data_IF_207589831047
#
_entry.id   IF_207589831047
#
_cell.length_a   1.000
_cell.length_b   1.000
_cell.length_c   1.000
_cell.angle_alpha   90.00
_cell.angle_beta   90.00
_cell.angle_gamma   90.00
#
_symmetry.space_group_name_H-M   'P 1'
#
loop_
_entity.id
_entity.type
_entity.pdbx_description
1 polymer ?
#
# COMPACT_ATOMS: atom_id res chain seq x y z
N UNK A 1 25.55 1.89 26.53
CA UNK A 1 24.39 2.74 26.31
C UNK A 1 24.75 2.50 25.00
N UNK A 2 23.47 2.33 24.30
CA UNK A 2 23.31 1.75 22.80
C UNK A 2 22.58 2.95 22.39
N UNK A 3 22.98 3.52 21.48
CA UNK A 3 22.47 4.27 20.31
C UNK A 3 21.52 3.89 20.06
N UNK A 4 20.34 4.60 20.33
CA UNK A 4 19.22 4.48 19.00
C UNK A 4 19.60 4.67 17.80
N UNK A 5 19.66 4.14 16.98
CA UNK A 5 19.47 3.67 15.71
C UNK A 5 18.71 5.03 15.48
N UNK A 6 18.93 6.14 14.87
CA UNK A 6 17.70 7.13 14.27
C UNK A 6 16.53 6.12 13.51
N UNK A 7 15.30 5.46 13.62
CA UNK A 7 14.92 5.16 12.55
C UNK A 7 14.14 5.81 11.79
N UNK A 8 14.55 5.92 10.44
CA UNK A 8 13.91 6.82 9.19
C UNK A 8 13.18 5.89 9.11
N UNK A 9 11.75 6.39 8.77
CA UNK A 9 10.59 6.08 8.10
C UNK A 9 10.69 5.39 6.76
N UNK A 10 11.05 6.30 5.83
CA UNK A 10 11.49 6.26 4.46
C UNK A 10 12.54 5.46 4.32
N UNK A 11 12.73 4.29 3.59
CA UNK A 11 13.39 3.84 3.28
C UNK A 11 14.00 4.07 1.52
N UNK A 12 15.15 4.79 1.23
CA UNK A 12 15.43 5.03 -0.16
C UNK A 12 15.38 3.78 -1.40
N UNK A 13 14.88 3.60 -2.17
CA UNK A 13 14.62 2.73 -2.76
C UNK A 13 14.89 3.55 -4.50
N UNK A 14 15.62 2.48 -5.42
CA UNK A 14 16.18 3.52 -6.71
C UNK A 14 14.77 2.94 -7.76
N UNK A 15 13.88 2.13 -8.00
CA UNK A 15 13.04 1.89 -8.41
C UNK A 15 11.91 1.60 -7.82
N UNK A 16 11.52 2.00 -6.48
CA UNK A 16 11.09 1.59 -5.38
C UNK A 16 9.96 3.14 -5.11
N UNK A 17 8.43 3.52 -5.53
CA UNK A 17 7.87 4.75 -5.34
C UNK A 17 7.41 4.90 -3.81
N UNK A 18 7.78 6.07 -3.13
CA UNK A 18 7.40 6.09 -1.85
C UNK A 18 7.18 5.13 -0.83
N UNK A 19 7.94 4.62 -0.48
CA UNK A 19 8.35 3.23 0.22
C UNK A 19 8.78 3.33 1.43
N UNK A 20 8.21 2.76 2.73
CA UNK A 20 7.98 3.72 4.17
C UNK A 20 7.47 2.83 4.77
N UNK A 21 7.97 2.41 6.03
CA UNK A 21 7.74 1.60 7.66
C UNK A 21 6.71 2.85 8.14
N UNK A 22 5.50 2.14 8.26
CA UNK A 22 4.18 2.69 8.90
C UNK A 22 4.80 2.21 10.70
N UNK A 23 5.53 1.95 11.13
CA UNK A 23 5.90 1.80 12.14
C UNK A 23 6.27 3.32 13.24
N UNK A 24 6.20 3.17 14.61
CA UNK A 24 6.38 4.43 15.43
C UNK A 24 5.23 5.48 15.89
N UNK A 25 3.83 4.75 15.25
CA UNK A 25 2.80 5.46 15.34
C UNK A 25 2.33 5.02 16.90
N UNK A 26 1.69 5.86 17.73
CA UNK A 26 0.82 5.24 18.94
C UNK A 26 -0.03 5.73 18.61
N UNK A 27 -0.70 5.07 19.52
CA UNK A 27 -2.78 4.84 19.25
C UNK A 27 -2.58 6.10 20.41
N UNK A 28 -4.17 6.14 21.13
CA UNK A 28 -4.38 6.60 22.16
C UNK A 28 -4.51 6.04 23.32
N UNK A 29 -3.83 4.93 23.34
CA UNK A 29 -3.87 3.92 24.77
C UNK A 29 -2.02 3.89 24.89
N UNK A 30 -1.25 4.95 24.25
CA UNK A 30 0.00 4.85 24.50
C UNK A 30 0.80 3.80 23.59
N UNK A 31 0.42 2.48 22.67
CA UNK A 31 0.45 1.69 22.40
C UNK A 31 1.16 1.75 21.02
N UNK A 32 2.45 1.46 20.64
CA UNK A 32 3.12 2.27 19.49
C UNK A 32 3.47 0.79 18.43
N UNK A 33 2.86 0.95 17.19
CA UNK A 33 3.38 0.16 15.92
C UNK A 33 5.20 -0.40 15.50
N UNK A 34 4.69 -1.24 15.89
CA UNK A 34 6.30 -2.17 15.61
C UNK A 34 6.99 -1.58 14.12
N UNK A 35 8.31 -1.12 14.34
CA UNK A 35 8.90 -0.77 13.52
C UNK A 35 9.41 -2.26 12.57
N UNK A 36 9.60 -1.81 11.58
CA UNK A 36 9.89 -3.22 10.45
C UNK A 36 9.35 -4.10 10.31
N UNK A 37 7.72 -4.15 10.27
CA UNK A 37 6.68 -4.86 10.52
C UNK A 37 5.82 -4.83 9.01
N UNK A 38 5.71 -3.75 8.99
CA UNK A 38 4.58 -3.49 8.10
C UNK A 38 5.19 -2.01 7.23
N UNK A 39 5.14 -2.51 6.28
CA UNK A 39 5.46 -1.45 5.04
C UNK A 39 4.50 -0.75 4.34
N UNK A 40 4.58 0.53 3.57
CA UNK A 40 3.73 0.68 2.60
C UNK A 40 4.59 1.21 1.18
N UNK A 41 4.14 1.39 0.15
CA UNK A 41 4.79 1.85 -0.82
C UNK A 41 3.79 1.89 -2.34
N UNK A 42 4.18 2.49 -3.35
CA UNK A 42 3.47 2.35 -5.03
C UNK A 42 3.77 1.05 -5.17
N UNK A 43 3.42 0.98 -6.91
CA UNK A 43 3.63 -0.25 -7.19
C UNK A 43 5.43 -0.79 -7.49
N UNK A 44 6.01 -2.19 -7.33
CA UNK A 44 6.95 -2.48 -7.19
C UNK A 44 7.48 -3.22 -8.76
N UNK A 45 6.93 -2.57 -9.56
CA UNK A 45 7.56 -3.02 -10.88
C UNK A 45 8.99 -3.01 -11.67
N UNK A 46 9.23 -1.69 -11.36
CA UNK A 46 10.90 -0.92 -11.08
C UNK A 46 11.69 -1.06 -10.58
N UNK A 47 11.89 -2.42 -9.56
CA UNK A 47 12.99 -2.32 -8.62
C UNK A 47 14.27 -3.15 -9.01
N UNK A 48 14.89 -2.43 -8.38
CA UNK A 48 16.81 -2.81 -9.19
C UNK A 48 17.26 -4.00 -8.44
N UNK A 49 18.09 -4.46 -8.51
CA UNK A 49 18.93 -5.84 -7.60
C UNK A 49 19.16 -5.54 -5.91
N UNK A 50 19.33 -4.21 -6.31
CA UNK A 50 20.06 -3.69 -4.96
C UNK A 50 18.35 -2.65 -3.89
N UNK A 51 17.69 -2.83 -4.87
CA UNK A 51 16.31 -2.48 -4.23
C UNK A 51 15.42 -3.94 -3.56
N UNK A 52 15.72 -4.71 -4.21
CA UNK A 52 15.32 -6.44 -4.24
C UNK A 52 16.37 -7.35 -2.87
N UNK A 53 17.46 -7.05 -2.71
CA UNK A 53 18.58 -6.87 -1.59
C UNK A 53 17.99 -6.50 -0.52
N UNK A 54 17.99 -4.86 -0.93
CA UNK A 54 17.15 -4.05 0.11
C UNK A 54 15.60 -4.76 0.90
N UNK A 55 14.48 -4.94 0.21
CA UNK A 55 13.71 -5.50 0.78
C UNK A 55 14.25 -7.00 1.39
N UNK A 56 15.13 -8.29 1.15
CA UNK A 56 15.17 -9.37 1.76
C UNK A 56 16.27 -8.32 2.77
N UNK A 57 16.71 -7.81 3.00
CA UNK A 57 17.72 -7.17 4.53
C UNK A 57 16.46 -6.83 5.46
N UNK A 58 15.84 -5.93 4.87
CA UNK A 58 14.16 -5.91 5.83
C UNK A 58 13.18 -7.10 6.34
N UNK A 59 13.19 -8.21 5.52
CA UNK A 59 13.02 -9.48 5.99
C UNK A 59 11.46 -9.01 5.07
N UNK A 60 11.20 -9.02 4.61
CA UNK A 60 9.92 -8.72 3.81
C UNK A 60 9.65 -10.37 3.51
N UNK A 61 8.22 -10.75 3.71
CA UNK A 61 8.51 -12.09 3.27
C UNK A 61 6.73 -11.84 2.75
N UNK A 62 6.28 -11.40 2.89
CA UNK A 62 4.68 -11.31 2.12
C UNK A 62 4.49 -9.60 1.93
N UNK A 63 3.80 -9.64 0.34
CA UNK A 63 3.49 -8.20 -0.26
C UNK A 63 2.32 -8.94 -0.57
N UNK A 64 0.93 -7.49 -0.18
CA UNK A 64 0.11 -7.63 -0.28
C UNK A 64 -0.31 -6.75 -1.14
N UNK A 65 -0.40 -6.96 -2.41
CA UNK A 65 -1.23 -6.03 -3.76
C UNK A 65 -2.58 -5.35 -3.80
N UNK A 66 -2.90 -4.32 -3.63
CA UNK A 66 -4.57 -3.90 -3.74
C UNK A 66 -4.91 -3.36 -4.89
N UNK A 67 -4.04 -3.70 -5.83
CA UNK A 67 -4.19 -2.74 -7.55
C UNK A 67 -5.19 -4.07 -7.80
N UNK A 68 -6.10 -3.78 -8.88
CA UNK A 68 -6.96 -4.08 -9.80
C UNK A 68 -5.68 -5.40 -11.06
N UNK A 69 -6.71 -5.87 -11.07
CA UNK A 69 -5.93 -7.06 -12.15
C UNK A 69 -5.48 -6.34 -13.57
N UNK A 70 -6.29 -5.39 -14.23
CA UNK A 70 -5.50 -5.19 -15.33
C UNK A 70 -4.65 -3.84 -14.53
N UNK A 71 -3.99 -3.12 -13.50
CA UNK A 71 -3.31 -2.74 -13.52
C UNK A 71 -1.66 -3.67 -13.12
N UNK A 72 -2.00 -4.92 -12.26
CA UNK A 72 -1.08 -6.07 -12.46
C UNK A 72 -0.57 -6.62 -13.27
N UNK A 73 -1.23 -6.60 -14.44
CA UNK A 73 -1.07 -7.36 -15.97
C UNK A 73 -0.32 -6.28 -16.60
N UNK A 74 -0.70 -5.42 -16.90
CA UNK A 74 0.05 -3.72 -17.91
C UNK A 74 1.42 -3.45 -16.77
N UNK A 75 1.57 -3.84 -15.29
CA UNK A 75 2.78 -3.55 -14.79
C UNK A 75 3.31 -4.89 -13.52
N UNK A 76 3.55 -5.64 -14.10
CA UNK A 76 3.56 -6.83 -13.23
C UNK A 76 4.80 -6.52 -11.91
N UNK A 77 4.71 -6.87 -10.87
CA UNK A 77 5.44 -6.88 -9.67
C UNK A 77 6.58 -7.23 -9.89
N UNK A 78 8.21 -6.67 -9.37
CA UNK A 78 9.63 -7.81 -9.97
C UNK A 78 9.28 -8.71 -9.17
N UNK A 79 10.24 -10.02 -9.55
CA UNK A 79 10.54 -11.07 -8.68
C UNK A 79 11.17 -10.80 -7.47
N UNK A 80 10.44 -10.50 -6.38
CA UNK A 80 10.89 -10.70 -4.76
C UNK A 80 10.67 -11.83 -3.99
N UNK A 81 11.67 -12.30 -3.56
CA UNK A 81 11.94 -13.70 -2.59
C UNK A 81 10.57 -13.20 -1.58
N UNK A 82 9.54 -13.01 -2.03
CA UNK A 82 8.35 -13.00 -0.80
C UNK A 82 6.97 -13.50 -1.26
N UNK A 83 6.54 -14.15 -0.68
CA UNK A 83 5.01 -14.64 -1.27
C UNK A 83 4.06 -13.27 -1.43
N UNK A 84 3.46 -13.66 -2.49
CA UNK A 84 2.52 -12.53 -2.75
C UNK A 84 1.08 -12.75 -2.45
N UNK A 85 0.21 -11.95 -2.14
CA UNK A 85 -1.04 -12.08 -1.88
C UNK A 85 -2.02 -10.98 -2.39
N UNK A 86 -2.38 -11.53 -3.69
CA UNK A 86 -3.12 -10.48 -4.77
C UNK A 86 -4.67 -10.65 -4.88
N UNK A 87 -5.12 -11.31 -3.86
CA UNK A 87 -6.71 -11.89 -4.09
C UNK A 87 -7.87 -10.71 -3.26
N UNK A 88 -7.25 -9.39 -3.67
CA UNK A 88 -7.94 -8.60 -2.25
C UNK A 88 -8.65 -7.58 -3.55
N UNK A 89 -9.00 -8.14 -4.84
CA UNK A 89 -10.35 -7.86 -5.68
C UNK A 89 -10.50 -6.61 -4.95
N UNK A 90 -10.45 -5.01 -5.12
CA UNK A 90 -11.17 -4.09 -4.59
C UNK A 90 -11.90 -3.07 -5.54
N UNK A 91 -12.94 -3.24 -5.61
CA UNK A 91 -13.84 -3.06 -6.74
C UNK A 91 -14.74 -1.59 -6.22
N UNK A 92 -13.45 -0.82 -6.49
CA UNK A 92 -14.09 0.75 -6.15
C UNK A 92 -14.96 1.10 -6.91
N UNK A 93 -16.27 1.45 -6.86
CA UNK A 93 -16.91 1.63 -7.74
C UNK A 93 -16.99 2.85 -8.20
N UNK A 94 -17.14 2.64 -9.72
CA UNK A 94 -17.23 4.29 -10.50
C UNK A 94 -16.06 5.48 -10.30
N UNK A 95 -14.48 4.97 -10.42
CA UNK A 95 -13.41 5.79 -10.79
C UNK A 95 -13.88 6.18 -12.37
N UNK A 96 -14.42 5.05 -13.11
CA UNK A 96 -14.92 5.37 -14.37
C UNK A 96 -15.56 6.49 -14.81
N UNK A 97 -16.45 7.16 -14.11
CA UNK A 97 -17.50 8.29 -13.70
C UNK A 97 -16.35 9.08 -13.17
N UNK A 98 -15.62 9.20 -12.28
CA UNK A 98 -14.48 10.34 -12.02
C UNK A 98 -13.79 10.87 -13.48
N UNK A 99 -13.42 9.61 -13.80
CA UNK A 99 -12.55 9.98 -15.57
C UNK A 99 -13.74 10.86 -16.37
N UNK A 100 -14.95 10.20 -16.79
CA UNK A 100 -15.65 10.43 -17.71
C UNK A 100 -15.93 12.29 -17.53
N UNK A 101 -16.37 12.57 -16.13
CA UNK A 101 -16.06 14.39 -15.53
C UNK A 101 -15.50 14.68 -15.82
N UNK A 102 -14.33 14.51 -15.17
CA UNK A 102 -12.52 15.20 -15.58
C UNK A 102 -12.25 15.44 -16.66
N UNK A 103 -12.96 14.54 -17.98
CA UNK A 103 -12.66 14.51 -19.03
C UNK A 103 -13.76 14.87 -20.27
N UNK A 104 -14.94 15.22 -19.13
CA UNK A 104 -15.96 15.77 -19.92
C UNK A 104 -15.99 17.38 -19.79
N UNK A 105 -15.32 18.12 -18.71
CA UNK A 105 -15.00 19.51 -18.70
C UNK A 105 -16.27 19.97 -18.04
N UNK A 106 -17.50 18.81 -17.78
CA UNK A 106 -18.27 19.92 -16.52
C UNK A 106 -18.10 20.04 -15.24
N UNK A 107 -16.83 20.09 -14.87
CA UNK A 107 -16.52 19.99 -13.48
C UNK A 107 -16.54 21.55 -12.95
N UNK A 108 -17.25 21.39 -11.83
CA UNK A 108 -17.26 22.95 -10.43
C UNK A 108 -16.54 22.42 -9.57
N UNK A 109 -15.61 23.67 -8.75
CA UNK A 109 -15.23 23.06 -7.90
C UNK A 109 -15.74 22.13 -6.56
N UNK A 110 -16.91 22.78 -6.23
CA UNK A 110 -17.94 21.93 -5.72
C UNK A 110 -18.38 20.63 -6.42
N UNK A 111 -19.05 20.55 -7.59
CA UNK A 111 -18.88 18.76 -8.09
C UNK A 111 -18.25 18.03 -8.13
N UNK A 112 -16.73 18.81 -8.13
CA UNK A 112 -15.40 17.90 -7.74
C UNK A 112 -14.97 17.68 -6.36
N UNK A 113 -15.26 18.36 -5.88
CA UNK A 113 -15.72 17.95 -3.85
C UNK A 113 -16.46 16.93 -3.68
N UNK A 114 -17.84 16.80 -3.74
CA UNK A 114 -18.51 16.11 -3.50
C UNK A 114 -18.28 14.58 -3.97
N UNK A 115 -17.58 14.68 -5.59
CA UNK A 115 -17.48 13.29 -6.07
C UNK A 115 -16.66 13.21 -5.54
N UNK A 116 -15.32 13.72 -5.08
CA UNK A 116 -14.24 12.82 -4.28
C UNK A 116 -14.86 11.90 -3.17
N UNK A 117 -15.43 13.09 -2.23
CA UNK A 117 -16.25 12.45 -0.62
C UNK A 117 -17.31 11.09 -0.72
N UNK A 118 -17.65 11.38 -1.84
CA UNK A 118 -18.67 10.20 -2.62
C UNK A 118 -17.82 9.06 -2.58
N UNK A 119 -17.41 9.30 -3.48
CA UNK A 119 -15.95 8.42 -4.27
C UNK A 119 -15.36 7.80 -2.59
N UNK A 120 -14.87 8.17 -1.79
CA UNK A 120 -14.08 7.77 -0.69
C UNK A 120 -15.23 7.04 0.30
N UNK A 121 -16.74 7.49 0.20
CA UNK A 121 -17.43 6.68 0.99
C UNK A 121 -17.77 5.40 0.65
N UNK A 122 -18.14 5.76 -0.60
CA UNK A 122 -18.52 4.51 -1.84
C UNK A 122 -17.51 3.08 -1.48
N UNK A 123 -15.94 3.50 -1.25
CA UNK A 123 -14.83 2.61 -1.08
C UNK A 123 -15.09 1.83 0.31
N UNK A 124 -15.75 2.34 1.63
CA UNK A 124 -15.38 1.70 2.68
C UNK A 124 -15.98 0.33 2.57
N UNK A 125 -17.23 0.26 2.17
CA UNK A 125 -18.13 -0.85 2.19
C UNK A 125 -17.02 -1.97 1.12
N UNK A 126 -16.70 -1.89 0.06
CA UNK A 126 -16.31 -2.74 -0.64
C UNK A 126 -14.84 -2.53 -0.23
N UNK A 127 -13.60 -1.76 0.44
CA UNK A 127 -12.93 -2.05 1.01
C UNK A 127 -12.67 -2.99 2.61
N UNK A 128 -13.64 -2.84 2.72
CA UNK A 128 -13.88 -4.00 4.34
C UNK A 128 -13.69 -5.35 4.25
N UNK A 129 -14.07 -6.55 3.38
CA UNK A 129 -13.33 -7.78 3.61
C UNK A 129 -11.99 -7.77 3.01
N UNK A 130 -11.86 -6.63 2.17
CA UNK A 130 -9.94 -6.98 1.65
C UNK A 130 -9.11 -6.73 2.82
N UNK A 131 -9.88 -5.33 3.15
CA UNK A 131 -8.73 -5.05 4.57
C UNK A 131 -8.88 -5.82 5.77
N UNK A 132 -10.37 -6.54 5.91
CA UNK A 132 -9.95 -7.22 7.15
C UNK A 132 -9.41 -8.93 6.58
N UNK A 133 -9.19 -8.77 5.47
CA UNK A 133 -8.19 -10.16 4.90
C UNK A 133 -6.82 -9.56 5.43
N UNK A 134 -6.32 -8.76 5.14
CA UNK A 134 -5.04 -8.26 5.06
C UNK A 134 -4.54 -8.03 6.70
N UNK A 135 -5.60 -7.96 7.20
CA UNK A 135 -5.45 -7.47 9.19
C UNK A 135 -5.39 -8.97 9.34
N UNK A 136 -5.97 -9.90 9.08
CA UNK A 136 -5.52 -11.06 9.28
C UNK A 136 -4.35 -11.88 8.89
N UNK A 137 -3.95 -11.46 8.00
CA UNK A 137 -2.57 -12.04 7.54
C UNK A 137 -1.09 -11.28 8.51
N UNK A 138 -1.63 -9.96 8.90
CA UNK A 138 -1.02 -9.45 9.74
C UNK A 138 -0.45 -9.49 10.69
N UNK A 139 -1.55 -10.32 11.57
CA UNK A 139 -2.00 -10.38 12.86
C UNK A 139 -1.39 -12.29 12.88
N UNK A 140 -1.55 -12.95 12.02
CA UNK A 140 -0.94 -13.99 11.73
C UNK A 140 0.17 -14.95 11.37
N UNK A 141 0.97 -13.34 11.06
CA UNK A 141 2.48 -13.76 10.58
C UNK A 141 2.70 -12.47 11.18
N UNK A 142 3.10 -11.92 12.64
CA UNK A 142 3.45 -11.00 12.98
C UNK A 142 4.79 -11.14 13.38
N UNK A 143 5.07 -12.16 12.98
CA UNK A 143 6.88 -12.08 13.49
C UNK A 143 7.59 -11.53 12.11
N UNK A 144 6.97 -12.10 11.10
CA UNK A 144 7.66 -11.49 9.66
C UNK A 144 6.93 -10.31 9.44
N UNK A 145 8.02 -9.20 8.32
CA UNK A 145 7.44 -8.18 7.73
C UNK A 145 7.19 -8.49 6.52
N UNK A 146 5.68 -7.28 6.15
CA UNK A 146 4.84 -7.48 5.45
C UNK A 146 4.95 -5.93 4.59
N UNK A 147 4.55 -6.23 3.63
CA UNK A 147 4.62 -4.64 2.61
C UNK A 147 3.05 -4.68 1.67
N UNK A 148 2.71 -3.82 1.95
CA UNK A 148 0.85 -3.61 1.02
C UNK A 148 1.63 -2.20 0.11
N UNK A 149 0.44 -2.45 -0.97
CA UNK A 149 0.63 -1.92 -1.90
C UNK A 149 -0.45 -1.46 -2.83
N UNK A 150 -0.72 0.31 -3.32
CA UNK A 150 -1.35 -0.17 -4.40
C UNK A 150 -0.50 0.77 -5.84
N UNK A 151 -0.65 1.51 -6.92
CA UNK A 151 0.35 1.78 -7.62
C UNK A 151 1.27 2.96 -7.63
N UNK A 152 -0.10 4.06 -6.66
CA UNK A 152 1.11 5.39 -6.29
C UNK A 152 1.47 5.35 -4.83
N UNK A 153 1.08 4.30 -4.05
CA UNK A 153 1.54 4.15 -2.68
C UNK A 153 0.57 5.32 -1.29
#
# INVERSE_FOLDING_TARGET
MSAAESQTRVVSLDGGINFRDIGGYTNTQGRTVKWRKIMRCGHLARLSDGDLDTLEAIGISKIHDFRRTEEQEQSPSCAVRAEFVDDYQIHIGDISRFWEFLFGGELTADSSHQLVVNSYRSCIDAVIPAFSRFMRHIVDNADSASVFHCSAG
#
